data_IF_049230793622
#
_entry.id   IF_049230793622
#
_cell.length_a   1.000
_cell.length_b   1.000
_cell.length_c   1.000
_cell.angle_alpha   90.00
_cell.angle_beta   90.00
_cell.angle_gamma   90.00
#
_symmetry.space_group_name_H-M   'P 1'
#
loop_
_entity.id
_entity.type
_entity.pdbx_description
1 polymer ?
#
# COMPACT_ATOMS: atom_id res chain seq x y z
N UNK A 1 9.21 -20.64 10.03
CA UNK A 1 9.07 -19.08 9.20
C UNK A 1 9.04 -17.89 9.82
N UNK A 2 10.21 -17.31 9.79
CA UNK A 2 10.43 -15.72 10.44
C UNK A 2 9.39 -14.96 9.86
N UNK A 3 7.59 -14.94 10.85
CA UNK A 3 7.11 -14.31 10.75
C UNK A 3 7.90 -12.59 10.53
N UNK A 4 7.56 -12.23 9.04
CA UNK A 4 8.38 -10.87 9.16
C UNK A 4 7.18 -9.74 9.82
N UNK A 5 7.34 -9.15 10.67
CA UNK A 5 6.91 -8.12 11.62
C UNK A 5 6.04 -6.37 10.35
N UNK A 6 4.85 -6.41 10.40
CA UNK A 6 4.48 -5.37 9.21
C UNK A 6 4.92 -4.20 9.66
N UNK A 7 5.31 -3.44 8.81
CA UNK A 7 5.35 -2.35 8.11
C UNK A 7 4.15 -1.33 7.93
N UNK A 8 4.01 -0.23 9.08
CA UNK A 8 2.52 0.79 8.87
C UNK A 8 2.93 1.87 7.43
N UNK A 9 2.73 2.09 6.57
CA UNK A 9 2.48 2.90 5.24
C UNK A 9 1.51 3.46 5.51
N UNK A 10 1.57 4.77 4.73
CA UNK A 10 0.62 5.95 4.48
C UNK A 10 0.34 5.64 2.98
N UNK A 11 -0.94 4.94 2.70
CA UNK A 11 -0.73 4.31 0.89
C UNK A 11 -2.12 5.54 0.96
N UNK A 12 -1.60 5.90 -1.12
CA UNK A 12 -2.78 7.02 -2.02
C UNK A 12 -3.25 6.45 -3.00
N UNK A 13 -4.29 5.92 -3.35
CA UNK A 13 -4.27 5.63 -4.60
C UNK A 13 -4.50 7.01 -5.28
N UNK A 14 -4.08 6.90 -6.52
CA UNK A 14 -3.37 7.91 -7.51
C UNK A 14 -4.52 7.67 -8.64
N UNK A 15 -4.99 6.24 -8.69
CA UNK A 15 -5.78 6.25 -9.80
C UNK A 15 -6.86 7.18 -10.36
N UNK A 16 -7.07 7.68 -11.41
CA UNK A 16 -7.98 9.13 -12.05
C UNK A 16 -9.31 8.33 -12.17
N UNK A 17 -10.47 8.62 -11.80
CA UNK A 17 -12.02 7.92 -11.70
C UNK A 17 -11.93 6.70 -10.61
N UNK A 18 -11.02 6.73 -9.82
CA UNK A 18 -11.14 6.10 -8.35
C UNK A 18 -11.71 7.16 -7.43
N UNK A 19 -13.02 6.33 -6.84
CA UNK A 19 -13.53 7.30 -5.17
C UNK A 19 -12.68 7.46 -4.13
N UNK A 20 -11.70 6.94 -4.43
CA UNK A 20 -10.50 6.72 -3.38
C UNK A 20 -9.32 7.26 -3.84
N UNK A 21 -9.32 8.53 -5.06
CA UNK A 21 -8.47 8.78 -5.60
C UNK A 21 -7.98 9.98 -4.59
N UNK A 22 -6.75 10.24 -4.28
CA UNK A 22 -6.15 11.05 -3.44
C UNK A 22 -6.71 11.10 -1.92
N UNK A 23 -6.96 9.97 -1.41
CA UNK A 23 -7.31 9.61 -0.24
C UNK A 23 -6.17 9.02 0.75
N UNK A 24 -5.62 9.39 1.86
CA UNK A 24 -4.61 8.66 2.28
C UNK A 24 -5.62 7.24 2.98
N UNK A 25 -4.84 6.21 3.05
CA UNK A 25 -5.16 5.30 3.84
C UNK A 25 -3.86 4.64 4.64
N UNK A 26 -3.89 4.32 6.20
CA UNK A 26 -2.64 3.49 6.89
C UNK A 26 -2.94 1.97 7.02
N UNK A 27 -1.93 1.57 6.28
CA UNK A 27 -2.06 -0.35 6.31
C UNK A 27 -0.74 -0.78 6.54
N UNK A 28 -0.47 -1.37 7.58
CA UNK A 28 0.27 -2.45 7.69
C UNK A 28 0.68 -3.36 6.70
N UNK A 29 1.66 -3.70 6.16
CA UNK A 29 2.19 -3.87 4.81
C UNK A 29 3.62 -4.67 5.34
N UNK A 30 3.68 -6.31 4.99
CA UNK A 30 4.28 -6.79 4.78
C UNK A 30 5.29 -7.50 3.82
N UNK A 31 6.50 -7.35 3.93
CA UNK A 31 7.93 -7.12 3.11
C UNK A 31 7.44 -8.82 1.86
N UNK A 32 7.80 -8.08 0.85
CA UNK A 32 7.71 -9.26 -0.14
C UNK A 32 9.19 -9.98 -0.21
N UNK A 33 9.13 -11.49 -0.51
CA UNK A 33 10.63 -11.71 -0.90
C UNK A 33 10.90 -11.69 -2.07
N UNK A 34 10.61 -11.06 -3.17
CA UNK A 34 11.20 -10.22 -4.33
C UNK A 34 10.39 -8.81 -4.70
N UNK A 35 11.02 -8.28 -5.00
CA UNK A 35 10.86 -6.78 -5.84
C UNK A 35 9.77 -6.96 -6.68
N UNK A 36 8.74 -5.64 -6.40
CA UNK A 36 9.32 -4.13 -5.15
C UNK A 36 8.39 -5.26 -3.83
N UNK A 37 9.54 -4.76 -2.64
CA UNK A 37 9.58 -4.92 -1.16
C UNK A 37 8.45 -4.84 -0.75
N UNK A 38 7.63 -3.71 -1.10
CA UNK A 38 6.18 -3.52 -0.28
C UNK A 38 5.02 -3.32 -1.48
N UNK A 39 4.02 -3.80 -1.03
CA UNK A 39 3.32 -3.61 -2.43
C UNK A 39 1.59 -3.48 -1.34
N UNK A 40 1.12 -2.68 -2.11
CA UNK A 40 -0.54 -2.42 -1.42
C UNK A 40 -1.66 -2.38 -2.47
N UNK A 41 -2.71 -2.89 -2.43
CA UNK A 41 -4.14 -2.69 -3.38
C UNK A 41 -5.23 -1.78 -3.00
N UNK A 42 -5.91 -1.11 -3.70
CA UNK A 42 -6.59 -0.03 -3.91
C UNK A 42 -8.18 -0.80 -3.69
N UNK A 43 -8.30 -0.97 -1.96
CA UNK A 43 -9.61 -1.91 -1.97
C UNK A 43 -10.77 -1.33 -3.12
N UNK A 44 -10.88 -0.67 -3.49
CA UNK A 44 -12.53 0.30 -4.19
C UNK A 44 -11.71 -0.35 -5.90
N UNK A 45 -10.91 0.52 -6.20
CA UNK A 45 -10.66 -0.15 -7.95
C UNK A 45 -9.43 -0.99 -7.58
N UNK A 46 -9.18 -1.55 -7.38
CA UNK A 46 -8.33 -2.96 -7.54
C UNK A 46 -6.82 -3.00 -7.93
N UNK A 47 -6.82 -1.55 -8.45
CA UNK A 47 -5.31 -1.13 -8.99
C UNK A 47 -4.11 -1.22 -7.89
N UNK A 48 -3.08 -1.47 -8.21
CA UNK A 48 -1.82 -1.40 -7.32
C UNK A 48 -1.81 0.09 -7.01
N UNK A 49 -1.19 0.18 -5.63
CA UNK A 49 -0.98 1.85 -5.22
C UNK A 49 0.56 1.72 -5.10
N UNK A 50 1.08 3.08 -6.01
CA UNK A 50 2.65 3.28 -5.81
C UNK A 50 3.15 4.17 -5.02
N UNK A 51 2.06 5.04 -5.23
CA UNK A 51 1.89 6.35 -3.81
C UNK A 51 2.14 5.91 -2.31
N UNK A 52 2.94 5.34 -2.17
CA UNK A 52 3.36 4.53 -0.47
C UNK A 52 4.30 5.12 0.13
N UNK A 53 4.55 5.68 1.39
CA UNK A 53 5.28 6.36 2.30
C UNK A 53 5.31 5.30 3.83
N UNK A 54 6.36 5.32 4.57
CA UNK A 54 6.48 4.66 5.83
C UNK A 54 5.54 5.92 7.04
N UNK A 55 4.83 5.10 7.47
CA UNK A 55 3.93 5.89 8.57
C UNK A 55 5.26 6.07 9.66
N UNK A 56 5.93 7.44 9.92
CA UNK A 56 7.12 7.83 11.32
C UNK A 56 6.01 7.43 12.45
#
# INVERSE_FOLDING_TARGET
>A
MEETEPTYYTCTCRTEGCPANGVPCNAPLYPNATEPTWRAQCGHCGKNITDMHPTA
#
